data_IF_855238121983
#
_entry.id   IF_855238121983
#
_cell.length_a   1.000
_cell.length_b   1.000
_cell.length_c   1.000
_cell.angle_alpha   90.00
_cell.angle_beta   90.00
_cell.angle_gamma   90.00
#
_symmetry.space_group_name_H-M   'P 1'
#
loop_
_entity.id
_entity.type
_entity.pdbx_description
1 polymer ?
#
# COMPACT_ATOMS: atom_id res chain seq x y z
N UNK A 1 11.60 7.47 3.36
CA UNK A 1 10.39 7.20 2.43
C UNK A 1 10.59 5.89 2.13
N UNK A 2 9.17 4.66 2.54
CA UNK A 2 8.97 3.61 2.07
C UNK A 2 8.11 3.39 1.20
N UNK A 3 8.75 3.02 -0.25
CA UNK A 3 8.19 3.26 -1.97
C UNK A 3 7.35 1.37 -2.14
N UNK A 4 7.22 0.92 -1.09
CA UNK A 4 6.23 0.24 -0.77
C UNK A 4 5.02 0.44 -0.40
N UNK A 5 5.40 1.40 0.91
CA UNK A 5 3.51 2.12 1.26
C UNK A 5 3.26 3.07 0.53
N UNK A 6 3.66 3.14 -0.93
CA UNK A 6 3.31 3.97 -1.65
C UNK A 6 2.34 3.16 -2.67
N UNK A 7 2.38 1.72 -2.70
CA UNK A 7 2.02 0.48 -3.89
C UNK A 7 0.66 -0.13 -2.75
N UNK A 8 -0.27 1.22 -3.16
CA UNK A 8 -1.47 0.89 -2.90
C UNK A 8 -1.90 -0.33 -3.79
N UNK A 9 -1.95 -0.67 -3.92
CA UNK A 9 -2.61 -1.92 -5.06
C UNK A 9 -1.76 -3.31 -4.73
N UNK A 10 -0.82 -2.85 -4.31
CA UNK A 10 0.21 -4.25 -3.89
C UNK A 10 0.59 -4.81 -5.25
N UNK A 11 0.71 -4.65 -6.38
CA UNK A 11 1.38 -4.99 -7.69
C UNK A 11 2.83 -5.47 -7.55
N UNK A 12 3.58 -4.68 -6.79
CA UNK A 12 5.40 -4.41 -7.02
C UNK A 12 5.93 -3.35 -7.97
N UNK A 13 4.78 -2.50 -7.99
CA UNK A 13 5.13 -1.19 -9.31
C UNK A 13 4.15 0.15 -8.95
N UNK A 14 5.28 1.19 -7.95
CA UNK A 14 4.56 2.25 -7.82
C UNK A 14 4.19 3.20 -9.31
N UNK A 15 3.35 3.24 -9.33
CA UNK A 15 2.92 4.32 -10.71
C UNK A 15 1.18 4.61 -10.53
N UNK A 16 0.75 5.22 -11.73
CA UNK A 16 -0.02 5.74 -11.45
C UNK A 16 -1.94 5.05 -11.20
N UNK A 17 -1.45 3.47 -11.51
CA UNK A 17 -2.45 2.85 -11.02
C UNK A 17 -2.63 2.61 -9.15
N UNK A 18 -1.71 3.14 -8.59
CA UNK A 18 -1.94 3.34 -7.03
C UNK A 18 -2.89 4.34 -6.34
N UNK A 19 -2.50 5.25 -6.99
CA UNK A 19 -3.46 6.91 -6.93
C UNK A 19 -4.71 6.29 -7.05
N UNK A 20 -5.09 5.72 -8.57
CA UNK A 20 -6.73 4.95 -9.01
C UNK A 20 -7.38 3.91 -8.50
N UNK A 21 -6.66 2.86 -7.71
CA UNK A 21 -7.31 2.06 -6.42
C UNK A 21 -7.26 2.61 -5.27
N UNK A 22 -6.72 3.85 -4.59
CA UNK A 22 -6.70 4.37 -3.49
C UNK A 22 -7.85 5.56 -4.21
N UNK A 23 -7.98 5.92 -4.76
CA UNK A 23 -9.17 7.19 -5.43
C UNK A 23 -10.42 6.21 -5.10
N UNK A 24 -10.20 5.08 -6.19
CA UNK A 24 -11.52 3.89 -6.09
C UNK A 24 -11.73 3.60 -4.84
N UNK A 25 -11.39 3.34 -4.13
CA UNK A 25 -11.54 2.41 -2.64
C UNK A 25 -12.42 3.81 -1.94
N UNK A 26 -11.42 5.20 -1.79
CA UNK A 26 -11.91 6.19 -1.01
C UNK A 26 -13.91 6.91 -1.73
N UNK A 27 -13.62 6.82 -3.08
CA UNK A 27 -15.11 7.48 -3.56
C UNK A 27 -15.84 6.64 -4.35
N UNK A 28 -15.41 5.52 -4.75
CA UNK A 28 -15.92 4.71 -5.91
C UNK A 28 -16.57 3.18 -5.09
N UNK A 29 -16.50 3.08 -3.83
CA UNK A 29 -16.88 1.60 -3.30
C UNK A 29 -15.74 0.60 -3.58
N UNK A 30 -14.85 0.99 -4.34
CA UNK A 30 -13.72 -0.26 -4.32
C UNK A 30 -13.35 -1.09 -3.30
N UNK A 31 -12.98 -2.06 -3.44
CA UNK A 31 -12.09 -2.91 -2.52
C UNK A 31 -11.07 -2.32 -1.39
N UNK A 32 -10.86 -2.28 -0.37
CA UNK A 32 -10.28 -1.67 0.49
C UNK A 32 -8.61 -2.37 -0.20
N UNK A 33 -7.64 -1.36 0.42
CA UNK A 33 -6.05 -1.82 0.33
C UNK A 33 -6.00 -2.81 0.71
N UNK A 34 -4.93 -4.06 0.21
CA UNK A 34 -4.40 -4.79 1.05
C UNK A 34 -3.80 -4.34 2.27
N UNK A 35 -3.44 -6.09 3.37
CA UNK A 35 -3.02 -5.74 4.38
C UNK A 35 -1.84 -4.63 4.30
N UNK A 36 -1.49 -4.22 5.42
CA UNK A 36 -2.03 -4.16 6.49
C UNK A 36 -2.78 -3.16 6.65
N UNK A 37 -3.73 -2.15 6.17
CA UNK A 37 -4.62 -1.92 6.56
C UNK A 37 -6.42 -2.33 6.88
N UNK A 38 -6.87 -1.62 7.78
CA UNK A 38 -6.80 0.01 7.96
C UNK A 38 -5.60 0.57 9.05
N UNK A 39 -4.96 -0.59 9.80
CA UNK A 39 -4.32 -0.61 10.78
C UNK A 39 -2.65 -0.38 9.69
N UNK A 40 -1.86 -0.18 10.93
CA UNK A 40 -0.42 0.07 10.39
C UNK A 40 0.21 -1.65 10.69
N UNK A 41 1.20 -2.14 9.92
CA UNK A 41 1.94 -3.05 9.73
C UNK A 41 3.18 -3.36 8.74
N UNK A 42 3.59 -4.27 9.37
CA UNK A 42 4.44 -5.23 7.92
C UNK A 42 3.52 -5.36 6.91
N UNK A 43 4.18 -5.12 5.73
CA UNK A 43 3.80 -5.70 4.08
C UNK A 43 3.43 -7.38 4.66
N UNK A 44 2.64 -8.28 4.93
CA UNK A 44 2.63 -9.64 4.30
C UNK A 44 2.83 -10.13 2.92
N UNK A 45 2.73 -9.61 2.34
CA UNK A 45 3.14 -10.01 0.98
C UNK A 45 5.06 -9.54 0.75
N UNK A 46 5.12 -10.59 -0.22
CA UNK A 46 6.71 -10.59 -0.84
C UNK A 46 6.38 -9.66 -2.48
N UNK A 47 7.48 -8.55 -2.17
CA UNK A 47 7.23 -7.88 -3.76
C UNK A 47 8.51 -7.04 -3.85
N UNK A 48 9.17 -6.50 -4.64
CA UNK A 48 10.42 -6.09 -5.01
C UNK A 48 10.34 -4.58 -4.54
N UNK A 49 9.46 -4.14 -3.75
CA UNK A 49 9.36 -3.23 -3.29
C UNK A 49 9.97 -3.05 -1.90
N UNK A 50 11.15 -2.58 -1.50
CA UNK A 50 11.19 -2.79 0.36
C UNK A 50 11.10 -1.65 0.72
N UNK A 51 11.05 -1.41 2.16
CA UNK A 51 10.74 -0.42 3.31
C UNK A 51 12.56 -0.35 3.81
N UNK A 52 13.22 0.50 3.54
CA UNK A 52 14.69 0.73 4.44
C UNK A 52 14.25 0.84 5.74
N UNK A 53 13.05 1.82 6.12
CA UNK A 53 13.21 2.03 7.16
C UNK A 53 11.42 2.57 7.44
N UNK A 54 10.54 1.90 8.03
CA UNK A 54 9.15 2.73 8.54
C UNK A 54 9.99 2.78 10.18
N UNK A 55 9.26 3.82 10.53
CA UNK A 55 8.63 3.87 12.13
C UNK A 55 7.57 3.05 12.85
N UNK A 56 7.69 1.97 13.22
CA UNK A 56 7.29 1.07 14.47
C UNK A 56 5.50 1.53 14.63
N UNK A 57 4.57 1.35 14.72
CA UNK A 57 3.37 1.29 14.72
C UNK A 57 3.30 1.61 16.53
N UNK A 58 2.68 2.54 16.60
CA UNK A 58 2.65 2.94 18.23
C UNK A 58 2.11 1.63 19.29
#
# INVERSE_FOLDING_TARGET
>A
PCDNAADSNDDGTLNIADAIALLSYLFSGASAPPAPFPDCGIDPTVDALECDAFAACP
#
